data_IF_275389804794
#
_entry.id   IF_275389804794
#
_cell.length_a   1.000
_cell.length_b   1.000
_cell.length_c   1.000
_cell.angle_alpha   90.00
_cell.angle_beta   90.00
_cell.angle_gamma   90.00
#
_symmetry.space_group_name_H-M   'P 1'
#
loop_
_entity.id
_entity.type
_entity.pdbx_description
1 polymer ?
#
# COMPACT_ATOMS: atom_id res chain seq x y z
N UNK A 1 -3.05 -3.58 -4.03
CA UNK A 1 -2.78 -3.81 -5.81
C UNK A 1 -3.14 -5.43 -5.59
N UNK A 2 -2.26 -6.49 -5.77
CA UNK A 2 -1.95 -7.81 -5.49
C UNK A 2 -3.66 -8.39 -4.80
N UNK A 3 -3.48 -7.41 -3.12
CA UNK A 3 -4.72 -8.23 -3.15
C UNK A 3 -6.13 -7.91 -3.72
N UNK A 4 -6.18 -6.88 -4.04
CA UNK A 4 -7.59 -6.85 -5.17
C UNK A 4 -7.57 -7.46 -6.27
N UNK A 5 -6.71 -7.63 -6.53
CA UNK A 5 -6.05 -8.75 -7.81
C UNK A 5 -6.76 -10.09 -7.78
N UNK A 6 -6.13 -10.94 -6.58
CA UNK A 6 -6.47 -11.93 -5.95
C UNK A 6 -8.16 -12.11 -5.70
N UNK A 7 -8.62 -10.97 -4.37
CA UNK A 7 -10.53 -10.92 -4.64
C UNK A 7 -10.88 -11.13 -6.12
N UNK A 8 -10.21 -9.77 -6.90
CA UNK A 8 -11.48 -10.19 -8.38
C UNK A 8 -11.21 -11.16 -8.89
N UNK A 9 -9.98 -12.34 -9.21
CA UNK A 9 -9.73 -13.36 -9.77
C UNK A 9 -10.46 -14.35 -8.95
N UNK A 10 -10.68 -14.55 -7.19
CA UNK A 10 -11.49 -15.89 -6.96
C UNK A 10 -13.09 -15.38 -6.98
N UNK A 11 -13.61 -13.87 -6.94
CA UNK A 11 -14.35 -14.28 -7.15
C UNK A 11 -15.92 -14.30 -9.02
N UNK A 12 -14.44 -14.70 -9.51
CA UNK A 12 -14.62 -15.12 -11.01
C UNK A 12 -14.90 -16.80 -10.94
N UNK A 13 -14.92 -17.76 -10.08
CA UNK A 13 -14.44 -19.02 -9.95
C UNK A 13 -12.87 -19.31 -10.40
N UNK A 14 -12.32 -20.08 -10.17
CA UNK A 14 -11.31 -20.48 -10.60
C UNK A 14 -11.17 -21.23 -11.95
N UNK A 15 -11.63 -21.50 -12.88
CA UNK A 15 -12.05 -22.28 -14.28
C UNK A 15 -11.50 -21.14 -15.09
N UNK A 16 -11.06 -20.17 -15.20
CA UNK A 16 -10.19 -19.40 -16.14
C UNK A 16 -8.67 -19.24 -16.21
N UNK A 17 -8.04 -19.66 -17.34
CA UNK A 17 -6.75 -19.67 -17.43
C UNK A 17 -5.85 -18.17 -17.11
N UNK A 18 -5.04 -17.67 -16.33
CA UNK A 18 -4.31 -16.40 -16.74
C UNK A 18 -3.08 -16.07 -16.67
N UNK A 19 -2.67 -15.23 -17.38
CA UNK A 19 -1.22 -15.15 -16.98
C UNK A 19 -1.07 -13.89 -16.52
N UNK A 20 -0.24 -13.33 -15.27
CA UNK A 20 -0.09 -12.40 -14.76
C UNK A 20 1.42 -11.74 -15.44
N UNK A 21 1.17 -10.56 -15.65
CA UNK A 21 1.93 -9.03 -16.34
C UNK A 21 2.46 -8.18 -14.99
N UNK A 22 3.56 -8.49 -14.76
CA UNK A 22 4.57 -7.56 -13.67
C UNK A 22 5.17 -6.62 -14.08
N UNK A 23 5.47 -5.44 -13.96
CA UNK A 23 6.33 -4.54 -13.94
C UNK A 23 7.70 -4.93 -13.24
N UNK A 24 8.90 -5.31 -13.57
CA UNK A 24 9.86 -5.56 -12.76
C UNK A 24 11.44 -4.75 -12.95
N UNK A 25 11.27 -4.09 -13.54
CA UNK A 25 12.19 -3.00 -13.85
C UNK A 25 12.15 -1.97 -14.46
N UNK A 26 12.27 -0.48 -14.09
CA UNK A 26 11.89 0.68 -14.53
C UNK A 26 13.09 1.49 -14.59
N UNK A 27 13.69 2.22 -15.42
CA UNK A 27 14.38 3.79 -15.68
C UNK A 27 13.82 4.66 -16.04
N UNK A 28 13.94 6.07 -15.80
CA UNK A 28 13.41 7.27 -16.02
C UNK A 28 12.12 7.59 -15.56
N UNK A 29 11.73 8.37 -16.44
CA UNK A 29 10.15 8.24 -16.14
C UNK A 29 9.04 7.03 -17.07
N UNK A 30 8.17 6.98 -15.95
CA UNK A 30 7.05 5.57 -16.83
C UNK A 30 6.13 6.16 -16.33
N UNK A 31 4.60 5.35 -17.00
CA UNK A 31 3.32 5.98 -15.85
C UNK A 31 3.23 5.46 -14.28
N UNK A 32 4.15 4.15 -14.20
CA UNK A 32 3.61 3.97 -12.98
C UNK A 32 5.23 3.20 -12.17
N UNK A 33 5.44 3.38 -11.30
CA UNK A 33 6.97 3.32 -10.26
C UNK A 33 6.32 2.60 -9.25
N UNK A 34 5.15 1.65 -8.69
CA UNK A 34 4.95 1.01 -7.62
C UNK A 34 4.45 -0.58 -8.00
N UNK A 35 5.94 -0.91 -9.18
CA UNK A 35 5.94 -2.23 -9.47
C UNK A 35 4.21 -3.09 -9.28
N UNK A 36 4.24 -2.52 -10.69
CA UNK A 36 2.21 -2.38 -10.80
C UNK A 36 1.81 -3.88 -11.47
N UNK A 37 0.87 -4.69 -11.22
CA UNK A 37 0.69 -5.87 -12.13
C UNK A 37 -0.51 -5.89 -12.63
N UNK A 38 -1.33 -6.89 -13.13
CA UNK A 38 -2.31 -7.26 -14.52
C UNK A 38 -2.33 -8.54 -14.51
N UNK A 39 -3.76 -9.19 -14.55
CA UNK A 39 -4.35 -10.65 -15.07
C UNK A 39 -4.83 -10.19 -16.20
N UNK A 40 -3.97 -11.10 -17.26
CA UNK A 40 -4.71 -11.46 -18.68
C UNK A 40 -5.68 -12.43 -18.53
N UNK A 41 -7.03 -12.42 -18.60
CA UNK A 41 -7.66 -13.72 -18.75
C UNK A 41 -7.69 -14.21 -20.16
N UNK A 42 -8.19 -15.58 -20.21
CA UNK A 42 -8.31 -16.39 -21.79
C UNK A 42 -9.76 -15.78 -22.33
N UNK A 43 -10.66 -15.25 -21.52
CA UNK A 43 -11.71 -14.47 -22.09
C UNK A 43 -11.41 -12.77 -22.64
N UNK A 44 -10.12 -12.97 -22.96
CA UNK A 44 -9.60 -11.15 -22.75
C UNK A 44 -9.81 -10.37 -21.81
N UNK A 45 -10.03 -10.42 -20.72
CA UNK A 45 -10.48 -9.57 -19.69
C UNK A 45 -9.67 -9.56 -18.66
N UNK A 46 -8.80 -8.29 -18.48
CA UNK A 46 -8.03 -7.14 -17.85
C UNK A 46 -8.39 -7.17 -16.23
N UNK A 47 -7.71 -7.28 -15.55
CA UNK A 47 -7.64 -7.13 -14.30
C UNK A 47 -6.74 -6.58 -13.76
N UNK A 48 -6.77 -5.23 -12.89
CA UNK A 48 -5.80 -4.31 -12.91
C UNK A 48 -5.06 -3.37 -13.90
N UNK A 49 -3.27 -3.38 -13.90
CA UNK A 49 -2.95 -1.86 -14.74
C UNK A 49 -1.80 -2.52 -14.65
N UNK A 50 -1.00 -2.12 -15.85
CA UNK A 50 1.18 -2.00 -15.68
C UNK A 50 1.32 -0.97 -15.99
N UNK A 51 -0.34 -0.12 -16.20
CA UNK A 51 0.09 1.95 -16.95
C UNK A 51 -0.38 2.29 -17.97
N UNK A 52 -1.57 1.43 -18.74
CA UNK A 52 -2.07 1.84 -19.46
C UNK A 52 -1.28 1.78 -20.95
N UNK A 53 -2.37 2.09 -21.97
CA UNK A 53 -1.58 2.92 -23.13
C UNK A 53 -1.24 1.61 -23.90
N UNK A 54 -0.65 1.91 -25.16
CA UNK A 54 -0.19 0.92 -26.20
C UNK A 54 0.79 -0.40 -25.42
N UNK A 55 2.08 0.23 -24.35
CA UNK A 55 2.35 -0.61 -24.00
C UNK A 55 1.70 -1.90 -22.98
N UNK A 56 0.35 -1.56 -22.65
CA UNK A 56 -0.27 -2.53 -21.87
C UNK A 56 -1.34 -3.55 -22.36
N UNK A 57 -1.31 -2.86 -23.84
CA UNK A 57 -2.10 -3.43 -24.95
C UNK A 57 -0.92 -4.65 -25.56
N UNK A 58 0.20 -4.40 -25.85
CA UNK A 58 0.93 -5.04 -26.71
C UNK A 58 1.54 -6.18 -25.40
N UNK A 59 1.93 -6.29 -24.38
CA UNK A 59 1.80 -7.06 -23.06
C UNK A 59 0.59 -7.76 -23.08
N UNK A 60 -0.74 -7.39 -23.03
CA UNK A 60 -2.00 -7.96 -22.94
C UNK A 60 -2.46 -9.05 -24.31
N UNK A 61 -1.87 -8.45 -25.13
CA UNK A 61 -1.94 -9.40 -26.71
C UNK A 61 -1.03 -10.57 -26.47
N UNK A 62 0.13 -10.36 -25.92
CA UNK A 62 1.35 -11.30 -26.17
C UNK A 62 0.88 -12.28 -25.16
N UNK A 63 0.61 -11.63 -23.96
CA UNK A 63 -0.12 -12.84 -22.58
C UNK A 63 -1.12 -13.88 -23.27
N UNK A 64 -1.94 -13.34 -24.01
CA UNK A 64 -3.34 -14.00 -24.60
C UNK A 64 -2.83 -15.23 -25.37
N UNK A 65 -1.74 -14.29 -26.11
CA UNK A 65 -1.57 -15.55 -27.33
C UNK A 65 -0.54 -17.21 -26.47
N UNK A 66 0.22 -16.49 -24.91
CA UNK A 66 0.66 -17.34 -24.53
C UNK A 66 0.10 -18.26 -23.60
N UNK A 67 -1.39 -17.88 -23.16
CA UNK A 67 -2.18 -18.69 -22.67
C UNK A 67 -2.45 -20.25 -23.18
N UNK A 68 -2.54 -20.43 -24.42
CA UNK A 68 -2.50 -22.08 -24.67
C UNK A 68 -1.20 -22.55 -24.58
N UNK A 69 -0.11 -22.09 -24.68
CA UNK A 69 1.27 -22.72 -24.38
C UNK A 69 1.99 -21.60 -23.35
N UNK A 70 1.02 -21.67 -22.11
CA UNK A 70 1.78 -20.93 -21.03
C UNK A 70 3.51 -21.24 -20.59
N UNK A 71 4.24 -20.38 -20.91
CA UNK A 71 5.42 -20.00 -20.80
C UNK A 71 5.46 -18.83 -19.78
N UNK A 72 6.90 -18.76 -19.11
CA UNK A 72 7.14 -17.09 -18.87
C UNK A 72 8.08 -16.35 -19.85
N UNK A 73 8.06 -15.63 -19.56
CA UNK A 73 8.89 -14.17 -20.93
C UNK A 73 8.95 -13.11 -20.11
N UNK A 74 10.00 -12.09 -20.25
CA UNK A 74 10.66 -10.66 -19.88
C UNK A 74 10.52 -10.40 -21.44
N UNK A 75 9.68 -9.25 -21.42
CA UNK A 75 9.28 -8.18 -22.58
C UNK A 75 10.67 -7.10 -21.82
N UNK A 76 10.92 -5.99 -23.14
CA UNK A 76 11.66 -5.21 -22.46
C UNK A 76 10.92 -3.62 -23.70
N UNK A 77 10.68 -2.79 -22.84
CA UNK A 77 10.51 -1.64 -23.50
C UNK A 77 10.96 -0.42 -23.50
N UNK A 78 11.50 0.05 -24.51
CA UNK A 78 12.24 1.67 -24.56
C UNK A 78 10.78 2.71 -25.29
N UNK A 79 10.83 3.45 -24.48
CA UNK A 79 9.46 4.41 -24.08
C UNK A 79 10.42 6.34 -23.95
N UNK A 80 11.92 5.95 -24.77
CA UNK A 80 12.70 7.41 -24.64
C UNK A 80 12.23 7.97 -26.42
N UNK A 81 11.58 7.65 -27.14
CA UNK A 81 11.21 8.16 -28.46
C UNK A 81 12.45 7.98 -29.30
N UNK A 82 13.42 7.26 -29.35
CA UNK A 82 14.34 6.63 -29.89
C UNK A 82 14.16 5.61 -31.31
N UNK A 83 12.56 5.37 -30.93
CA UNK A 83 12.42 4.13 -31.72
C UNK A 83 10.53 4.98 -32.45
N UNK A 84 10.59 5.90 -33.25
CA UNK A 84 9.84 6.03 -34.43
C UNK A 84 8.46 5.09 -34.34
N UNK A 85 8.64 3.91 -34.49
CA UNK A 85 8.23 2.84 -35.39
C UNK A 85 7.30 2.38 -33.94
N UNK A 86 8.20 2.36 -32.44
CA UNK A 86 7.13 2.07 -31.75
C UNK A 86 6.02 2.81 -31.33
N UNK A 87 5.29 2.49 -31.20
CA UNK A 87 3.19 3.34 -31.07
C UNK A 87 3.30 3.17 -29.29
N UNK A 88 4.51 2.83 -28.47
CA UNK A 88 4.69 2.95 -27.17
C UNK A 88 4.85 4.47 -26.75
N UNK A 89 4.21 4.86 -26.13
CA UNK A 89 3.62 6.58 -25.51
C UNK A 89 5.33 6.87 -24.94
N UNK A 90 5.70 8.49 -25.24
CA UNK A 90 6.22 8.93 -25.03
C UNK A 90 6.45 9.61 -23.39
N UNK A 91 7.10 8.21 -22.52
CA UNK A 91 6.88 8.81 -20.98
C UNK A 91 9.01 8.78 -21.03
N UNK A 92 9.42 8.83 -21.96
CA UNK A 92 11.00 8.97 -21.33
C UNK A 92 11.64 8.20 -20.53
N UNK A 93 11.40 7.07 -20.57
CA UNK A 93 11.85 5.91 -19.73
C UNK A 93 11.64 4.24 -20.48
N UNK A 94 12.58 3.43 -19.80
CA UNK A 94 12.72 2.35 -19.69
C UNK A 94 11.38 1.24 -19.29
N UNK A 95 11.37 0.27 -19.36
CA UNK A 95 10.39 -0.82 -18.66
C UNK A 95 10.65 -1.91 -18.94
N UNK A 96 10.92 -2.72 -17.89
CA UNK A 96 10.69 -4.73 -17.78
C UNK A 96 9.51 -5.28 -17.35
N UNK A 97 8.54 -5.90 -17.99
CA UNK A 97 7.57 -6.50 -17.79
C UNK A 97 7.52 -7.83 -17.74
N UNK A 98 7.93 -9.28 -16.67
CA UNK A 98 7.41 -10.22 -17.20
C UNK A 98 5.99 -10.75 -16.95
N UNK A 99 5.67 -11.61 -18.41
CA UNK A 99 4.47 -11.87 -18.43
C UNK A 99 4.71 -13.82 -17.76
N UNK A 100 3.76 -14.09 -17.54
CA UNK A 100 3.92 -15.43 -16.54
C UNK A 100 2.72 -16.51 -16.31
N UNK A 101 2.85 -17.43 -16.30
CA UNK A 101 1.32 -18.44 -15.96
C UNK A 101 0.92 -17.76 -14.93
N UNK A 102 -0.22 -17.99 -14.50
CA UNK A 102 -1.37 -17.64 -12.89
C UNK A 102 -1.61 -18.86 -12.77
N UNK A 103 -1.02 -19.26 -12.07
CA UNK A 103 -0.82 -21.09 -11.47
C UNK A 103 -1.46 -20.84 -10.03
N UNK A 104 -1.98 -22.44 -9.51
CA UNK A 104 -2.44 -22.47 -8.18
C UNK A 104 -1.28 -22.21 -7.38
N UNK A 105 -0.06 -22.44 -7.27
CA UNK A 105 1.32 -22.11 -7.09
C UNK A 105 1.67 -20.87 -7.01
N UNK A 106 1.35 -19.44 -7.82
CA UNK A 106 1.39 -18.04 -7.95
C UNK A 106 0.61 -17.77 -6.92
N UNK A 107 -0.45 -18.11 -6.87
CA UNK A 107 -2.23 -18.05 -6.04
C UNK A 107 -1.84 -17.98 -4.83
N UNK A 108 -1.23 -19.19 -4.63
CA UNK A 108 -0.91 -19.29 -2.84
C UNK A 108 0.00 -18.52 -2.42
N UNK A 109 1.53 -18.49 -3.41
CA UNK A 109 2.58 -17.77 -3.06
C UNK A 109 2.38 -16.45 -2.37
N UNK A 110 1.14 -15.25 -3.37
CA UNK A 110 0.93 -14.42 -3.03
C UNK A 110 -0.40 -14.42 -1.72
N UNK A 111 -1.08 -15.43 -1.73
CA UNK A 111 -2.05 -15.27 -0.77
C UNK A 111 -1.32 -15.82 0.75
N UNK A 112 -0.15 -16.58 0.82
CA UNK A 112 0.74 -16.22 1.85
C UNK A 112 1.57 -15.00 2.50
N UNK A 113 2.31 -14.59 1.50
CA UNK A 113 3.06 -13.59 1.18
C UNK A 113 1.78 -12.26 1.88
N UNK A 114 0.85 -12.18 1.83
CA UNK A 114 -0.73 -10.97 2.31
C UNK A 114 -0.59 -11.68 3.57
N UNK A 115 -1.33 -12.91 4.02
CA UNK A 115 -1.38 -13.33 5.08
C UNK A 115 0.09 -12.97 5.89
N UNK A 116 1.23 -13.51 6.09
CA UNK A 116 2.65 -13.02 6.39
C UNK A 116 2.61 -11.36 6.58
N UNK A 117 2.52 -10.48 5.66
CA UNK A 117 2.44 -9.33 5.48
C UNK A 117 1.35 -8.67 6.87
N UNK A 118 0.13 -9.34 7.28
CA UNK A 118 -0.35 -8.63 8.35
C UNK A 118 0.09 -8.81 9.57
N UNK A 119 1.20 -9.58 10.26
CA UNK A 119 1.98 -9.55 10.66
C UNK A 119 3.13 -8.38 10.97
N UNK A 120 3.43 -7.71 12.03
CA UNK A 120 4.39 -6.26 11.81
C UNK A 120 5.79 -6.92 11.41
N UNK A 121 6.13 -7.22 10.02
CA UNK A 121 7.40 -8.09 10.00
C UNK A 121 7.89 -7.26 8.90
N UNK A 122 9.32 -7.54 9.02
CA UNK A 122 9.81 -6.64 7.44
C UNK A 122 9.79 -8.13 6.84
N UNK A 123 9.20 -7.94 5.65
CA UNK A 123 8.56 -8.83 4.51
C UNK A 123 9.20 -8.16 3.09
N UNK A 124 9.72 -8.95 2.40
CA UNK A 124 10.40 -8.93 1.47
C UNK A 124 9.70 -9.77 0.23
N UNK A 125 9.76 -9.92 -0.90
CA UNK A 125 9.78 -10.63 -1.47
C UNK A 125 10.99 -10.21 -2.37
N UNK A 126 11.88 -11.69 -2.66
CA UNK A 126 13.01 -12.13 -3.41
C UNK A 126 12.29 -12.11 -5.18
N UNK A 127 12.64 -11.93 -6.19
CA UNK A 127 12.46 -12.40 -7.74
C UNK A 127 13.84 -12.88 -7.97
N UNK A 128 14.18 -14.04 -8.68
CA UNK A 128 15.04 -14.19 -9.28
C UNK A 128 14.29 -15.08 -10.99
N UNK A 129 15.13 -14.07 -11.90
CA UNK A 129 14.28 -13.67 -13.65
C UNK A 129 15.49 -13.96 -14.31
N UNK A 130 15.72 -15.39 -15.16
CA UNK A 130 17.09 -15.80 -15.59
C UNK A 130 16.68 -15.35 -17.22
N UNK A 131 17.71 -14.57 -17.74
CA UNK A 131 17.66 -13.94 -19.07
C UNK A 131 17.46 -15.58 -20.08
N UNK A 132 17.22 -17.09 -19.99
CA UNK A 132 17.01 -17.89 -20.59
C UNK A 132 15.62 -17.66 -21.79
N UNK A 133 15.61 -18.62 -22.26
CA UNK A 133 14.25 -19.00 -23.24
C UNK A 133 14.36 -20.15 -23.13
N UNK A 134 12.98 -20.69 -22.48
CA UNK A 134 11.93 -20.41 -21.97
C UNK A 134 12.42 -19.24 -20.47
N UNK A 135 12.22 -17.74 -19.86
CA UNK A 135 12.01 -17.62 -19.01
C UNK A 135 12.23 -17.96 -17.63
N UNK A 136 13.27 -18.35 -16.48
CA UNK A 136 12.91 -19.08 -15.18
C UNK A 136 12.47 -17.85 -14.42
N UNK A 137 11.96 -18.27 -13.50
CA UNK A 137 11.57 -17.27 -12.48
C UNK A 137 11.21 -17.77 -10.93
N UNK A 138 12.06 -17.98 -10.03
CA UNK A 138 12.39 -18.42 -8.34
C UNK A 138 11.84 -16.84 -7.90
N UNK A 139 11.05 -17.59 -6.92
CA UNK A 139 10.34 -16.35 -5.98
C UNK A 139 10.70 -16.64 -4.16
N UNK A 140 10.69 -16.07 -3.53
CA UNK A 140 10.89 -16.17 -1.88
C UNK A 140 10.53 -14.87 -1.02
N UNK A 141 10.08 -15.54 -0.29
CA UNK A 141 9.28 -14.50 0.58
C UNK A 141 10.47 -14.48 2.09
N UNK A 142 11.32 -13.03 2.20
CA UNK A 142 12.18 -12.65 2.75
C UNK A 142 11.88 -12.24 4.25
N UNK A 143 12.14 -12.91 5.09
CA UNK A 143 11.65 -12.09 6.24
C UNK A 143 13.20 -11.50 7.28
N UNK A 144 14.52 -12.62 7.03
CA UNK A 144 15.53 -11.83 8.03
C UNK A 144 16.28 -12.32 6.81
N UNK A 145 17.85 -11.29 7.24
CA UNK A 145 19.20 -11.46 6.76
C UNK A 145 19.44 -13.20 6.40
N UNK A 146 18.85 -14.06 6.88
CA UNK A 146 19.30 -15.34 6.43
C UNK A 146 18.76 -16.34 5.59
N UNK A 147 17.23 -15.76 4.99
CA UNK A 147 16.87 -15.94 4.12
C UNK A 147 17.49 -15.67 2.65
N UNK A 148 18.09 -14.75 2.19
CA UNK A 148 19.03 -14.03 1.68
C UNK A 148 20.47 -14.97 0.97
N UNK A 149 20.46 -15.62 0.44
CA UNK A 149 21.72 -16.56 -0.17
C UNK A 149 22.13 -16.86 -1.28
N UNK A 150 23.33 -16.33 -1.66
CA UNK A 150 23.47 -16.61 -3.38
C UNK A 150 25.02 -17.55 -3.10
N UNK A 151 25.13 -17.58 -4.28
CA UNK A 151 26.36 -17.99 -4.61
C UNK A 151 27.50 -17.05 -5.19
N UNK A 152 26.82 -15.65 -5.55
CA UNK A 152 27.83 -14.73 -5.99
C UNK A 152 28.19 -13.72 -4.24
N UNK A 153 29.04 -13.70 -3.50
CA UNK A 153 28.89 -13.08 -2.69
C UNK A 153 28.62 -11.49 -2.47
N UNK A 154 29.03 -11.08 -3.72
CA UNK A 154 28.64 -9.39 -4.03
C UNK A 154 27.13 -8.78 -4.21
N UNK A 155 26.48 -10.04 -5.23
CA UNK A 155 25.26 -9.58 -5.23
C UNK A 155 24.14 -9.80 -3.69
N UNK A 156 24.67 -10.92 -3.00
CA UNK A 156 23.99 -11.17 -1.50
C UNK A 156 24.82 -10.06 -0.67
N UNK A 157 25.61 -9.42 -0.97
CA UNK A 157 25.71 -8.04 0.19
C UNK A 157 25.09 -6.94 -0.86
N UNK A 158 24.71 -7.01 -1.70
CA UNK A 158 24.14 -6.36 -2.66
C UNK A 158 22.43 -6.07 -1.64
N UNK A 159 22.38 -7.20 -2.06
CA UNK A 159 20.60 -7.92 -1.77
C UNK A 159 20.03 -7.74 -0.22
N UNK A 160 21.45 -7.80 0.35
CA UNK A 160 20.94 -7.98 2.29
C UNK A 160 21.02 -6.32 2.47
N UNK A 161 21.46 -5.44 1.78
CA UNK A 161 21.81 -4.08 1.92
C UNK A 161 20.13 -3.35 1.84
N UNK A 162 20.01 -3.98 0.27
CA UNK A 162 18.39 -3.37 0.14
C UNK A 162 17.76 -4.12 1.48
N UNK A 163 17.59 -5.40 1.56
CA UNK A 163 16.44 -5.74 2.95
C UNK A 163 16.61 -4.97 4.15
N UNK A 164 17.92 -4.93 4.44
CA UNK A 164 18.03 -4.24 5.51
C UNK A 164 17.44 -2.65 5.32
N UNK A 165 17.75 -2.04 4.58
CA UNK A 165 17.30 -0.21 4.42
C UNK A 165 15.59 -0.41 3.59
N UNK A 166 14.73 -1.91 3.61
CA UNK A 166 13.66 -1.46 3.02
C UNK A 166 13.43 -0.92 2.00
N UNK A 167 14.24 -1.24 0.82
CA UNK A 167 14.55 -0.77 -0.30
C UNK A 167 13.61 -1.81 -1.57
N UNK A 168 12.72 -1.01 -2.07
CA UNK A 168 11.75 -2.02 -3.00
C UNK A 168 13.09 -1.79 -4.73
N UNK A 169 13.98 -2.43 -5.18
CA UNK A 169 15.23 -2.09 -6.18
C UNK A 169 14.92 -3.48 -6.77
N UNK A 170 15.39 -3.53 -8.38
CA UNK A 170 16.00 -4.62 -9.37
C UNK A 170 17.66 -4.31 -9.41
N UNK A 171 18.08 -5.53 -9.29
CA UNK A 171 19.85 -5.55 -9.81
C UNK A 171 19.45 -6.48 -11.06
N UNK A 172 20.05 -6.08 -11.72
CA UNK A 172 20.95 -6.66 -13.09
C UNK A 172 22.33 -7.06 -13.07
N UNK A 173 22.18 -8.63 -13.01
CA UNK A 173 23.77 -9.51 -13.06
C UNK A 173 23.68 -10.84 -14.32
N UNK A 174 24.19 -10.17 -15.20
CA UNK A 174 24.80 -10.78 -16.77
C UNK A 174 22.98 -11.03 -17.39
N UNK A 175 22.40 -11.64 -17.84
CA UNK A 175 21.26 -11.92 -18.24
C UNK A 175 20.46 -12.01 -17.40
N UNK A 176 20.21 -11.99 -16.03
CA UNK A 176 19.56 -12.14 -15.08
C UNK A 176 18.98 -11.05 -14.20
N UNK A 177 18.02 -10.83 -13.87
CA UNK A 177 17.10 -10.01 -12.55
C UNK A 177 16.84 -10.36 -11.76
N UNK A 178 17.55 -9.56 -10.41
CA UNK A 178 17.47 -9.65 -9.00
C UNK A 178 16.52 -9.02 -8.72
N UNK A 179 15.30 -8.10 -8.59
CA UNK A 179 13.94 -7.98 -8.23
C UNK A 179 13.82 -8.33 -6.27
N UNK A 180 14.10 -7.19 -5.24
CA UNK A 180 13.82 -7.22 -4.03
C UNK A 180 12.53 -6.61 -4.16
N UNK A 181 11.32 -6.80 -3.36
CA UNK A 181 10.13 -5.48 -3.72
C UNK A 181 9.68 -5.84 -1.98
N UNK A 182 9.84 -5.02 -1.58
CA UNK A 182 9.16 -4.50 -0.16
C UNK A 182 7.31 -4.80 -0.31
N UNK A 183 7.05 -5.95 0.50
CA UNK A 183 5.64 -6.36 0.99
C UNK A 183 4.86 -4.96 1.27
N UNK A 184 4.46 -4.14 1.54
CA UNK A 184 3.21 -3.24 2.40
C UNK A 184 2.36 -3.95 2.24
N UNK A 185 1.93 -4.02 3.85
CA UNK A 185 0.39 -4.29 3.94
C UNK A 185 0.06 -2.81 4.44
N UNK A 186 -0.90 -2.13 3.85
CA UNK A 186 -1.35 -0.82 4.05
C UNK A 186 -1.58 -0.79 5.53
N UNK A 187 -0.80 0.46 6.41
CA UNK A 187 -1.67 0.04 7.76
C UNK A 187 -3.01 0.19 8.15
N UNK A 188 -4.26 0.03 8.69
CA UNK A 188 -4.99 0.47 8.96
C UNK A 188 -5.46 1.55 9.83
N UNK A 189 -6.30 2.26 9.15
CA UNK A 189 -6.75 3.43 9.33
C UNK A 189 -7.97 3.19 10.47
N UNK A 190 -7.77 3.90 11.66
CA UNK A 190 -8.19 3.57 12.93
C UNK A 190 -9.32 5.19 13.03
N UNK A 191 -10.01 5.43 12.81
CA UNK A 191 -10.89 6.64 12.79
C UNK A 191 -11.96 6.51 13.77
N UNK A 192 -11.71 7.70 14.80
CA UNK A 192 -12.56 7.37 15.76
C UNK A 192 -13.21 8.81 16.05
N UNK A 193 -14.49 8.26 16.07
CA UNK A 193 -15.69 9.12 15.26
C UNK A 193 -16.51 9.33 14.09
N UNK A 194 -17.84 8.95 13.94
CA UNK A 194 -18.35 8.38 12.36
C UNK A 194 -19.43 9.48 12.51
N UNK A 195 -19.08 10.89 12.86
CA UNK A 195 -19.26 11.81 12.35
C UNK A 195 -19.26 12.43 10.49
N UNK A 196 -19.48 13.73 10.11
CA UNK A 196 -19.23 13.89 8.24
C UNK A 196 -17.94 14.13 8.61
N UNK A 197 -16.67 14.12 8.96
CA UNK A 197 -15.46 14.10 8.81
C UNK A 197 -14.95 12.62 8.32
N UNK A 198 -15.28 11.95 9.37
CA UNK A 198 -14.96 10.69 9.84
C UNK A 198 -15.41 10.19 8.60
N UNK A 199 -16.84 9.78 8.07
CA UNK A 199 -17.38 9.06 7.16
C UNK A 199 -16.68 9.43 6.15
N UNK A 200 -16.53 11.06 5.84
CA UNK A 200 -16.04 11.40 4.37
C UNK A 200 -14.42 10.77 4.20
N UNK A 201 -13.74 10.99 5.18
CA UNK A 201 -12.42 10.13 5.34
C UNK A 201 -12.39 8.56 4.98
N UNK A 202 -13.19 7.88 5.94
CA UNK A 202 -13.26 6.90 5.36
C UNK A 202 -13.57 6.58 3.83
N UNK A 203 -14.48 6.76 3.17
CA UNK A 203 -15.06 6.45 1.98
C UNK A 203 -13.82 6.83 1.17
N UNK A 204 -12.85 7.90 1.42
CA UNK A 204 -11.95 8.52 0.32
C UNK A 204 -10.84 7.06 1.05
N UNK A 205 -10.20 6.93 1.92
CA UNK A 205 -9.20 6.05 2.44
C UNK A 205 -9.72 4.56 1.53
N UNK A 206 -11.23 4.34 1.65
CA UNK A 206 -11.83 3.23 1.32
C UNK A 206 -11.39 3.08 -0.40
N UNK A 207 -11.64 4.09 -1.07
CA UNK A 207 -11.43 4.46 -2.63
C UNK A 207 -9.50 4.33 -2.71
N UNK A 208 -8.61 5.00 -2.04
CA UNK A 208 -7.19 4.68 -2.17
C UNK A 208 -6.85 3.13 -1.37
N UNK A 209 -7.50 2.14 -0.98
CA UNK A 209 -7.47 0.58 -1.36
C UNK A 209 -6.89 1.02 0.32
N UNK A 210 -7.33 1.78 1.13
CA UNK A 210 -6.89 1.65 2.65
C UNK A 210 -7.53 1.02 3.58
N UNK A 211 -7.35 -0.04 4.65
CA UNK A 211 -8.45 -0.52 5.23
C UNK A 211 -8.43 0.32 6.68
N UNK A 212 -10.09 0.33 6.59
CA UNK A 212 -10.83 1.39 7.87
C UNK A 212 -10.79 0.77 8.98
N UNK A 213 -10.34 0.93 10.00
CA UNK A 213 -11.81 0.74 11.19
C UNK A 213 -13.02 2.02 11.49
N UNK A 214 -14.16 2.26 12.25
CA UNK A 214 -14.35 3.30 12.68
C UNK A 214 -15.20 3.03 13.95
N UNK A 215 -14.87 3.46 15.14
CA UNK A 215 -15.23 3.31 16.53
C UNK A 215 -15.75 4.69 16.41
N UNK A 216 -17.29 4.32 17.50
CA UNK A 216 -18.44 5.66 17.59
C UNK A 216 -19.19 5.16 18.99
N UNK A 217 -19.74 5.82 19.78
CA UNK A 217 -20.46 5.78 20.99
C UNK A 217 -22.12 5.65 20.17
N UNK A 218 -22.24 6.22 19.16
CA UNK A 218 -23.88 6.48 18.45
C UNK A 218 -23.82 5.17 17.61
N UNK A 219 -24.84 4.26 17.59
CA UNK A 219 -25.21 3.53 16.97
C UNK A 219 -25.70 3.51 15.53
N UNK A 220 -26.51 4.65 15.79
CA UNK A 220 -27.03 5.01 14.44
C UNK A 220 -26.33 5.96 13.94
N UNK A 221 -24.87 6.33 13.78
CA UNK A 221 -23.78 7.07 12.93
C UNK A 221 -22.92 5.94 12.61
N UNK A 222 -22.45 4.35 13.44
CA UNK A 222 -21.75 3.50 12.53
C UNK A 222 -22.36 2.31 11.88
N UNK A 223 -23.24 2.64 10.63
CA UNK A 223 -24.58 1.28 10.44
C UNK A 223 -23.71 1.12 9.04
N UNK A 224 -24.16 0.06 8.51
CA UNK A 224 -23.34 -0.63 7.13
C UNK A 224 -23.99 0.47 5.91
N UNK A 225 -24.81 1.44 6.02
CA UNK A 225 -24.98 1.99 5.05
C UNK A 225 -24.11 3.27 4.84
N UNK A 226 -23.82 3.52 5.97
CA UNK A 226 -23.15 4.78 5.99
C UNK A 226 -21.23 4.33 5.99
N UNK A 227 -21.12 2.84 6.22
CA UNK A 227 -19.63 2.46 6.27
C UNK A 227 -19.94 0.64 5.79
N UNK A 228 -19.85 1.18 4.77
CA UNK A 228 -20.18 -0.37 4.04
C UNK A 228 -18.97 -0.80 4.10
N UNK A 229 -17.92 -0.59 3.61
CA UNK A 229 -16.23 -1.08 3.43
C UNK A 229 -15.76 -0.86 4.43
N UNK A 230 -16.42 -0.61 5.52
CA UNK A 230 -15.38 -0.46 7.35
C UNK A 230 -15.74 -1.20 8.10
N UNK A 231 -14.75 -1.90 8.97
CA UNK A 231 -14.81 -2.64 10.11
C UNK A 231 -16.00 -1.25 11.13
N UNK A 232 -16.59 -1.79 11.58
CA UNK A 232 -17.88 -1.05 12.34
C UNK A 232 -17.52 -1.03 13.92
N UNK A 233 -17.12 -0.50 14.74
CA UNK A 233 -17.03 -1.11 16.47
C UNK A 233 -17.66 0.03 17.10
N UNK A 234 -18.79 -0.38 17.78
CA UNK A 234 -19.40 0.29 18.55
C UNK A 234 -18.43 0.49 19.96
N UNK A 235 -18.20 2.03 20.26
CA UNK A 235 -17.28 1.55 21.95
C UNK A 235 -17.91 3.03 22.51
N UNK A 236 -17.68 2.96 23.50
CA UNK A 236 -18.23 3.67 24.97
C UNK A 236 -17.20 4.80 24.90
N UNK A 237 -17.79 6.03 25.00
CA UNK A 237 -16.22 7.45 25.09
C UNK A 237 -16.92 7.39 26.47
N UNK A 238 -15.82 7.82 27.22
CA UNK A 238 -14.24 7.90 26.55
C UNK A 238 -13.96 6.28 26.61
N UNK A 239 -13.01 6.24 25.55
CA UNK A 239 -12.32 4.92 25.29
C UNK A 239 -11.50 4.86 26.35
N UNK A 240 -11.62 3.38 27.21
CA UNK A 240 -10.57 2.73 27.96
C UNK A 240 -9.17 2.23 27.18
N UNK A 241 -8.21 2.83 27.84
CA UNK A 241 -7.17 2.33 27.31
C UNK A 241 -6.49 0.71 26.56
N UNK A 242 -7.18 0.03 27.41
CA UNK A 242 -7.51 -1.69 26.45
C UNK A 242 -8.11 -1.43 25.39
N UNK A 243 -9.12 -1.07 24.99
CA UNK A 243 -9.87 -1.05 24.14
C UNK A 243 -8.94 -0.54 22.94
N UNK A 244 -8.04 0.31 23.10
CA UNK A 244 -7.16 0.70 21.82
C UNK A 244 -5.79 0.67 22.26
N UNK A 245 -5.19 -0.73 23.05
CA UNK A 245 -4.05 -1.27 23.11
C UNK A 245 -3.66 -2.10 21.97
N UNK A 246 -4.36 -2.81 21.36
CA UNK A 246 -4.08 -3.80 20.48
C UNK A 246 -3.74 -2.70 18.95
N UNK A 247 -3.84 -1.79 18.82
CA UNK A 247 -3.40 -0.83 17.64
C UNK A 247 -2.20 -1.07 17.43
N UNK A 248 -1.91 -1.78 16.40
CA UNK A 248 -0.30 -1.90 16.00
C UNK A 248 0.46 -0.78 15.84
N UNK A 249 1.60 -0.57 16.16
CA UNK A 249 2.32 1.21 16.33
C UNK A 249 2.60 1.50 15.09
N UNK A 250 2.44 0.52 13.88
CA UNK A 250 2.64 0.81 12.69
C UNK A 250 1.18 0.92 11.55
N UNK A 251 -0.03 1.30 12.35
CA UNK A 251 -1.41 1.61 12.03
C UNK A 251 -1.07 3.42 11.93
N UNK A 252 -2.79 3.64 11.75
CA UNK A 252 -2.61 5.16 11.88
C UNK A 252 -4.08 5.70 12.19
N UNK A 253 -3.77 6.44 13.81
CA UNK A 253 -5.14 7.37 14.13
C UNK A 253 -5.63 8.29 14.06
N UNK A 254 -7.00 8.46 13.65
CA UNK A 254 -7.77 10.03 13.37
C UNK A 254 -8.50 9.81 14.13
N UNK A 255 -8.29 11.11 14.76
CA UNK A 255 -9.39 11.53 16.22
C UNK A 255 -10.51 12.76 15.86
N UNK A 256 -11.29 12.62 15.58
CA UNK A 256 -12.38 13.48 14.64
C UNK A 256 -13.95 12.98 16.24
N UNK A 257 -14.01 13.05 17.46
CA UNK A 257 -14.38 13.11 18.19
C UNK A 257 -15.48 14.16 18.34
N UNK A 258 -16.33 14.40 18.90
CA UNK A 258 -17.58 15.30 19.44
C UNK A 258 -17.10 16.61 20.03
N UNK A 259 -16.23 15.56 21.29
CA UNK A 259 -16.38 16.15 22.36
C UNK A 259 -14.79 16.23 22.93
N UNK A 260 -14.33 17.50 23.07
CA UNK A 260 -13.06 17.75 23.86
C UNK A 260 -12.15 17.46 25.05
N UNK A 261 -12.75 16.29 25.70
CA UNK A 261 -12.82 15.49 26.82
C UNK A 261 -12.41 14.15 26.33
N UNK A 262 -13.07 13.77 25.28
CA UNK A 262 -12.64 12.45 24.65
C UNK A 262 -11.61 12.45 23.56
N UNK A 263 -11.28 13.80 22.88
CA UNK A 263 -9.77 13.77 22.43
C UNK A 263 -8.80 13.83 23.27
N UNK A 264 -8.74 14.35 24.17
CA UNK A 264 -7.35 14.64 25.24
C UNK A 264 -7.12 12.70 25.59
N UNK A 265 -8.07 12.25 26.24
CA UNK A 265 -7.94 10.70 26.36
C UNK A 265 -7.62 9.76 25.33
N UNK A 266 -8.66 10.12 24.00
CA UNK A 266 -8.10 9.41 22.92
C UNK A 266 -6.19 9.75 22.41
N UNK A 267 -6.19 11.13 22.65
CA UNK A 267 -4.91 11.53 22.00
C UNK A 267 -3.89 11.04 23.30
N UNK A 268 -3.88 10.99 24.45
CA UNK A 268 -3.27 10.54 25.34
C UNK A 268 -2.85 8.67 25.50
N UNK A 269 -3.70 8.01 25.09
CA UNK A 269 -3.64 6.83 24.91
C UNK A 269 -3.02 6.16 23.33
N UNK A 270 -3.27 7.21 22.00
CA UNK A 270 -2.36 7.29 21.17
C UNK A 270 -0.72 7.28 21.36
N UNK A 271 -0.81 8.66 21.91
CA UNK A 271 0.62 8.82 22.53
C UNK A 271 1.39 7.54 22.71
N UNK A 272 0.76 6.87 24.37
CA UNK A 272 1.56 5.84 24.76
C UNK A 272 1.78 4.57 23.95
N UNK A 273 0.35 4.07 22.64
CA UNK A 273 1.05 3.52 21.48
C UNK A 273 1.95 3.50 20.55
N UNK A 274 2.75 5.23 20.66
CA UNK A 274 3.65 5.36 19.63
C UNK A 274 2.79 5.43 18.48
N UNK A 275 1.74 5.14 17.89
CA UNK A 275 1.20 5.12 16.64
C UNK A 275 2.20 6.09 15.48
N UNK A 276 2.18 5.11 13.94
CA UNK A 276 2.86 5.81 12.86
C UNK A 276 2.38 6.95 12.50
N UNK A 277 0.64 7.36 12.97
CA UNK A 277 0.41 8.45 12.28
C UNK A 277 -0.91 8.69 13.58
N UNK A 278 -0.46 9.82 14.01
CA UNK A 278 -1.82 10.36 14.80
C UNK A 278 -1.95 12.18 14.11
N UNK A 279 -3.69 11.95 13.56
CA UNK A 279 -4.22 13.44 13.15
C UNK A 279 -5.12 13.89 14.42
N UNK A 280 -5.59 15.04 14.32
CA UNK A 280 -6.13 15.29 15.31
C UNK A 280 -7.54 16.25 14.47
N UNK A 281 -8.59 16.48 14.45
CA UNK A 281 -9.55 17.68 13.67
C UNK A 281 -9.50 18.18 14.91
N UNK A 282 -8.91 19.28 14.61
CA UNK A 282 -8.72 20.14 15.78
C UNK A 282 -8.99 21.94 15.25
N UNK A 283 -9.33 22.83 15.43
CA UNK A 283 -8.38 24.22 15.39
C UNK A 283 -7.27 24.36 15.95
N UNK A 284 -6.38 25.25 15.32
CA UNK A 284 -5.33 25.83 16.43
C UNK A 284 -5.37 26.04 17.36
N UNK A 285 -6.12 27.22 17.53
CA UNK A 285 -5.92 27.25 19.34
C UNK A 285 -6.50 26.11 20.31
N UNK A 286 -7.78 25.15 19.46
CA UNK A 286 -7.68 24.22 20.13
C UNK A 286 -6.39 23.18 20.87
N UNK A 287 -5.91 22.80 19.62
CA UNK A 287 -4.43 21.96 19.70
C UNK A 287 -3.24 22.90 20.81
N UNK A 288 -3.27 24.03 20.58
CA UNK A 288 -2.37 24.85 21.78
C UNK A 288 -2.76 24.61 23.02
N UNK A 289 -3.85 24.67 23.34
CA UNK A 289 -4.45 24.29 24.92
C UNK A 289 -4.57 22.96 25.04
N UNK A 290 -4.87 22.17 24.35
CA UNK A 290 -5.00 20.28 24.76
C UNK A 290 -3.38 19.93 24.58
N UNK A 291 -2.18 20.46 24.16
CA UNK A 291 -0.93 20.01 23.99
C UNK A 291 -0.25 20.74 25.24
N UNK A 292 -0.53 21.91 25.89
CA UNK A 292 -0.45 22.65 26.93
C UNK A 292 -0.54 21.66 27.99
N UNK A 293 -1.69 21.43 28.26
CA UNK A 293 -2.64 20.45 29.20
C UNK A 293 -2.09 18.67 28.97
N UNK A 294 -1.55 18.40 27.99
CA UNK A 294 -0.74 16.51 28.23
C UNK A 294 0.62 17.03 28.55
N UNK A 295 1.09 18.05 27.96
CA UNK A 295 2.35 18.22 28.34
C UNK A 295 2.75 18.69 29.70
N UNK A 296 1.72 19.27 30.27
CA UNK A 296 1.75 19.60 32.00
C UNK A 296 1.44 18.11 32.61
N UNK A 297 1.11 17.07 31.99
CA UNK A 297 0.76 15.75 32.51
C UNK A 297 1.49 14.92 32.31
N UNK A 298 2.53 15.35 31.91
CA UNK A 298 4.14 14.36 31.62
C UNK A 298 4.45 14.13 30.28
N UNK A 299 3.79 14.35 29.14
CA UNK A 299 4.00 14.08 27.85
C UNK A 299 5.02 15.19 27.20
N UNK A 300 6.16 14.22 26.54
CA UNK A 300 7.60 14.92 26.24
C UNK A 300 6.69 15.93 24.67
N UNK A 301 7.26 17.15 24.75
CA UNK A 301 6.87 17.76 23.35
C UNK A 301 7.41 17.27 22.41
N UNK A 302 8.93 16.12 22.66
CA UNK A 302 8.96 15.48 21.21
C UNK A 302 7.78 14.91 20.86
N UNK A 303 6.95 13.61 22.02
CA UNK A 303 6.05 13.04 21.38
C UNK A 303 4.98 13.95 21.11
N UNK A 304 4.72 14.99 21.86
CA UNK A 304 3.52 15.91 21.02
C UNK A 304 4.02 16.65 19.54
N UNK A 305 5.12 16.88 19.41
CA UNK A 305 5.43 16.81 17.73
C UNK A 305 5.25 15.94 16.66
N UNK A 306 4.55 15.35 17.19
CA UNK A 306 4.76 13.90 16.26
C UNK A 306 2.60 14.02 15.84
N UNK A 307 2.14 14.68 16.14
CA UNK A 307 0.53 15.19 16.34
C UNK A 307 0.32 15.58 15.39
N UNK A 308 -0.22 15.75 14.40
CA UNK A 308 -0.61 16.39 13.35
C UNK A 308 -2.14 16.64 13.73
N UNK A 309 -2.14 18.22 14.03
CA UNK A 309 -3.09 19.32 14.54
C UNK A 309 -2.81 20.46 14.06
N UNK A 310 -3.50 21.35 13.64
CA UNK A 310 -4.90 20.64 13.04
C UNK A 310 -4.69 20.19 11.80
N UNK A 311 -5.29 18.46 11.64
CA UNK A 311 -4.64 17.32 10.72
C UNK A 311 -4.74 18.18 9.18
N UNK A 312 -4.35 17.40 8.60
CA UNK A 312 -4.56 17.58 7.02
C UNK A 312 -3.34 18.97 6.67
N UNK A 313 -2.99 18.87 5.08
CA UNK A 313 -2.28 19.39 5.03
C UNK A 313 -3.01 20.72 4.64
N UNK A 314 -2.72 21.88 4.39
CA UNK A 314 -2.92 23.22 4.25
C UNK A 314 -3.81 23.52 2.45
N UNK A 315 -4.48 23.51 2.54
CA UNK A 315 -5.38 23.66 0.99
C UNK A 315 -6.26 24.65 0.93
N UNK A 316 -7.04 25.44 1.96
CA UNK A 316 -8.14 26.28 2.24
C UNK A 316 -8.98 25.12 2.20
N UNK A 317 -9.19 24.11 2.76
CA UNK A 317 -10.46 23.54 2.82
C UNK A 317 -11.74 24.04 3.30
N UNK A 318 -12.78 24.37 2.63
CA UNK A 318 -13.74 24.97 3.30
C UNK A 318 -15.15 23.81 3.79
N UNK A 319 -14.98 22.68 2.50
CA UNK A 319 -16.24 22.08 2.65
C UNK A 319 -15.49 20.49 3.68
N UNK A 320 -16.85 19.74 4.16
CA UNK A 320 -16.19 18.49 4.54
C UNK A 320 -15.15 17.49 3.29
N UNK A 321 -15.79 17.31 2.35
CA UNK A 321 -15.23 16.71 1.33
C UNK A 321 -13.84 17.25 1.22
N UNK A 322 -13.87 18.45 0.95
CA UNK A 322 -12.44 19.34 0.71
C UNK A 322 -11.27 18.83 2.06
N UNK A 323 -11.79 18.79 3.45
CA UNK A 323 -11.30 18.50 4.70
C UNK A 323 -10.95 16.97 4.50
N UNK A 324 -11.73 16.25 4.39
CA UNK A 324 -10.98 15.06 4.06
C UNK A 324 -10.29 14.53 3.05
N UNK A 325 -10.35 14.97 1.55
CA UNK A 325 -9.00 15.34 0.89
C UNK A 325 -7.79 15.60 1.32
N UNK A 326 -7.82 17.28 2.79
CA UNK A 326 -6.85 17.23 2.85
C UNK A 326 -6.04 16.17 3.64
N UNK A 327 -6.85 15.89 4.85
CA UNK A 327 -6.40 15.26 6.00
C UNK A 327 -5.93 13.59 4.92
N UNK A 328 -6.58 13.11 4.51
CA UNK A 328 -5.94 11.97 3.43
C UNK A 328 -4.61 12.00 2.97
N UNK A 329 -4.48 13.22 1.72
CA UNK A 329 -3.34 13.78 1.35
C UNK A 329 -2.38 13.62 2.16
N UNK A 330 -2.29 14.48 3.47
CA UNK A 330 -1.37 14.22 4.42
C UNK A 330 -1.05 12.65 4.99
N UNK A 331 -2.02 11.79 5.47
CA UNK A 331 -2.07 10.07 5.71
C UNK A 331 -1.05 9.55 4.19
N UNK A 332 -1.41 9.92 3.01
CA UNK A 332 -0.22 9.17 2.06
C UNK A 332 1.00 10.25 2.44
N UNK A 333 1.16 10.86 2.58
CA UNK A 333 2.61 11.58 2.82
C UNK A 333 3.15 11.04 3.76
N UNK A 334 2.73 10.97 4.93
CA UNK A 334 3.31 10.31 5.74
C UNK A 334 3.60 8.92 5.79
N UNK A 335 2.49 7.79 4.75
CA UNK A 335 2.44 6.26 4.46
C UNK A 335 3.70 6.41 3.21
N UNK A 336 4.10 7.39 2.75
CA UNK A 336 4.79 7.50 1.61
C UNK A 336 6.34 7.64 2.24
N UNK A 337 6.41 8.22 3.34
CA UNK A 337 7.46 8.25 4.03
C UNK A 337 8.32 9.66 3.75
N UNK A 338 7.06 10.52 3.58
CA UNK A 338 7.49 11.63 3.29
C UNK A 338 7.22 12.64 4.51
N UNK A 339 8.29 13.35 5.13
CA UNK A 339 7.62 14.56 5.86
C UNK A 339 6.58 15.28 5.31
N UNK A 340 5.04 15.47 6.30
CA UNK A 340 4.32 16.53 5.75
C UNK A 340 4.56 17.58 6.34
#
# INVERSE_FOLDING_TARGET
MIKSLLNQWKSRGNESRAMLCSVVQWKGSVPRKDYPMMLVLDDGTLLGTIGGGSMELKVSRAALKMISEPSSMLFDFDMTGNDVEADVGLCGGTLKVLVEPFSLELETFYGDMLKQSAFDQKLMVKLHISGDSPTQVHRQIVTSRQDIENTEVELEKRLRTIFENQLTRSLVQGDSLNLMWQVFSPPMLHIFGAGHVGQAVAQLAHFNELQVKVYDDRTELITADRFPYAKRLKTEFPINREAISHIPKRDFILIASREHKHDRQLLSHALDISARYIGLVSSARKWKLLSENLHSSGFAQESLSKVHAPVGIDIDAQTVPEIAISILSEIISVYRGKSA
#
